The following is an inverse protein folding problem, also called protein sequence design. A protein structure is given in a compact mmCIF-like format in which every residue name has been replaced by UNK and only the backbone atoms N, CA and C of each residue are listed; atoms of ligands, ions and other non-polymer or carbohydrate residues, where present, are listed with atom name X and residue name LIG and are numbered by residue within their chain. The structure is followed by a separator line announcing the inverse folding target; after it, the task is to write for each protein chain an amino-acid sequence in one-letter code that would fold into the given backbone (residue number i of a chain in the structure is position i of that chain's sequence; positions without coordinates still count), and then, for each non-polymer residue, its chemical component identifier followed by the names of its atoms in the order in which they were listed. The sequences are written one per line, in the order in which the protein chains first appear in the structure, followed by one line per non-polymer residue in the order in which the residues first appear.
data_IF_028483904388
#
_entry.id   IF_028483904388
#
_cell.length_a   1.000
_cell.length_b   1.000
_cell.length_c   1.000
_cell.angle_alpha   90.00
_cell.angle_beta   90.00
_cell.angle_gamma   90.00
#
_symmetry.space_group_name_H-M   'P 1'
#
loop_
_entity.id
_entity.type
_entity.pdbx_description
1 polymer ?
#
# COMPACT_ATOMS: atom_id res chain seq x y z
N UNK A 1 9.27 -10.89 12.71
CA UNK A 1 8.26 -11.26 12.05
C UNK A 1 8.85 -13.04 12.10
N UNK A 2 8.26 -13.28 12.62
CA UNK A 2 8.45 -15.12 12.51
C UNK A 2 7.23 -15.74 11.57
N UNK A 3 7.58 -17.14 11.04
CA UNK A 3 6.10 -17.24 9.88
C UNK A 3 4.89 -17.75 10.58
N UNK A 4 4.49 -17.60 11.67
CA UNK A 4 3.38 -17.47 12.71
C UNK A 4 2.80 -15.95 12.43
N UNK A 5 3.46 -15.18 12.01
CA UNK A 5 2.87 -13.60 11.78
C UNK A 5 2.24 -13.43 10.41
N UNK A 6 2.77 -14.16 9.72
CA UNK A 6 2.35 -14.16 8.09
C UNK A 6 1.02 -14.60 7.57
N UNK A 7 0.25 -13.56 7.60
CA UNK A 7 -1.20 -14.57 6.92
C UNK A 7 -1.92 -14.89 8.12
N UNK A 8 -1.52 -14.87 9.56
CA UNK A 8 -2.30 -14.87 10.35
C UNK A 8 -4.42 -14.14 10.16
N UNK A 9 -5.20 -15.14 10.07
CA UNK A 9 -6.51 -15.29 10.03
C UNK A 9 -6.44 -14.22 11.60
N UNK A 10 -6.20 -14.72 12.23
CA UNK A 10 -6.69 -13.72 13.62
C UNK A 10 -6.39 -12.15 13.64
N UNK A 11 -5.25 -12.22 13.20
CA UNK A 11 -4.06 -10.71 13.01
C UNK A 11 -5.48 -9.61 12.55
N UNK A 12 -5.86 -8.59 13.54
CA UNK A 12 -6.55 -7.37 13.18
C UNK A 12 -5.89 -7.28 12.32
N UNK A 13 -4.72 -6.85 11.91
CA UNK A 13 -4.11 -5.65 11.29
C UNK A 13 -4.26 -6.00 9.78
N UNK A 14 -3.26 -7.81 9.29
CA UNK A 14 -4.34 -8.30 8.35
C UNK A 14 -5.36 -8.62 8.46
N UNK A 15 -6.46 -8.44 9.17
CA UNK A 15 -8.02 -8.67 8.46
C UNK A 15 -8.55 -7.34 8.49
N UNK A 16 -8.07 -6.53 8.85
CA UNK A 16 -8.45 -4.95 8.16
C UNK A 16 -7.95 -4.48 7.13
N UNK A 17 -6.74 -4.90 6.67
CA UNK A 17 -6.34 -4.36 5.24
C UNK A 17 -6.68 -5.22 4.19
N UNK A 18 -6.91 -6.43 4.58
CA UNK A 18 -7.89 -7.36 4.01
C UNK A 18 -9.06 -7.40 3.16
N UNK A 19 -9.71 -6.59 4.24
CA UNK A 19 -11.35 -6.31 3.95
C UNK A 19 -11.10 -4.78 3.01
N UNK A 20 -9.92 -3.88 3.83
CA UNK A 20 -9.95 -2.55 2.96
C UNK A 20 -9.59 -2.70 1.49
N UNK A 21 -8.85 -3.42 0.75
CA UNK A 21 -8.46 -3.46 -0.08
C UNK A 21 -9.18 -4.38 -1.19
N UNK A 22 -9.48 -5.41 -0.07
CA UNK A 22 -11.03 -6.29 -1.31
C UNK A 22 -12.11 -5.38 -1.81
N UNK A 23 -12.58 -4.29 -0.73
CA UNK A 23 -13.93 -3.83 -1.24
C UNK A 23 -13.96 -2.40 -1.78
N UNK A 24 -12.37 -2.34 -2.09
CA UNK A 24 -11.42 -1.02 -2.89
C UNK A 24 -12.12 -1.45 -4.56
N UNK A 25 -12.05 -0.72 -5.33
CA UNK A 25 -11.48 -0.75 -6.88
C UNK A 25 -10.33 -1.72 -7.37
N UNK A 26 -10.61 -2.39 -7.75
CA UNK A 26 -9.74 -2.75 -8.62
C UNK A 26 -8.65 -2.12 -9.20
N UNK A 27 -7.54 -1.74 -9.00
CA UNK A 27 -6.62 -0.70 -10.05
C UNK A 27 -6.37 -1.16 -11.64
N UNK A 28 -6.47 -0.32 -12.58
CA UNK A 28 -5.90 -0.21 -13.64
C UNK A 28 -4.68 0.23 -13.58
N UNK A 29 -3.78 -0.32 -13.48
CA UNK A 29 -2.18 0.03 -14.06
C UNK A 29 -1.85 0.65 -15.45
N UNK A 30 -2.70 -0.27 -16.50
CA UNK A 30 -2.09 0.45 -17.78
C UNK A 30 -2.74 1.80 -18.15
N UNK A 31 -3.98 2.25 -17.28
CA UNK A 31 -4.73 4.02 -17.41
C UNK A 31 -4.12 4.77 -16.28
N UNK A 32 -2.94 3.77 -15.63
CA UNK A 32 -2.90 4.92 -14.18
C UNK A 32 -3.67 4.87 -13.53
N UNK A 33 -5.14 4.22 -13.43
CA UNK A 33 -5.32 4.10 -12.01
C UNK A 33 -5.41 3.17 -11.18
N UNK A 34 -4.85 4.04 -9.74
CA UNK A 34 -4.31 3.66 -8.77
C UNK A 34 -5.07 4.28 -7.66
N UNK A 35 -6.46 5.11 -7.15
CA UNK A 35 -6.29 5.83 -6.64
C UNK A 35 -7.55 5.38 -5.15
N UNK A 36 -8.12 4.37 -5.42
CA UNK A 36 -8.47 3.74 -4.48
C UNK A 36 -6.90 3.15 -3.62
N UNK A 37 -6.20 2.25 -3.62
CA UNK A 37 -4.98 2.05 -3.52
C UNK A 37 -4.16 3.07 -2.81
N UNK A 38 -3.86 3.86 -3.54
CA UNK A 38 -3.06 4.77 -3.21
C UNK A 38 -4.15 5.55 -1.81
N UNK A 39 -5.56 5.71 -1.64
CA UNK A 39 -5.88 6.78 -0.79
C UNK A 39 -5.60 5.38 0.29
N UNK A 40 -5.88 3.96 0.48
CA UNK A 40 -5.72 3.49 1.94
C UNK A 40 -4.50 2.95 1.65
N UNK A 41 -3.43 3.04 1.09
CA UNK A 41 -1.86 3.18 1.64
C UNK A 41 -1.16 4.81 2.13
N UNK A 42 -2.02 5.93 2.18
CA UNK A 42 -1.99 7.19 2.29
C UNK A 42 -2.97 7.01 3.76
N UNK A 43 -3.69 6.60 3.75
CA UNK A 43 -4.57 7.19 5.06
C UNK A 43 -4.10 6.92 6.47
N UNK A 44 -4.07 7.53 7.27
CA UNK A 44 -3.51 7.36 8.62
C UNK A 44 -4.70 7.23 9.92
N UNK A 45 -5.80 6.93 9.04
CA UNK A 45 -7.42 6.73 10.34
C UNK A 45 -7.10 6.24 11.53
N UNK A 46 -6.99 7.91 12.30
CA UNK A 46 -6.64 7.24 13.69
C UNK A 46 -7.06 6.23 14.43
N UNK A 47 -8.32 5.62 14.24
CA UNK A 47 -9.43 5.29 14.83
C UNK A 47 -9.59 3.88 15.04
N UNK A 48 -9.35 2.97 14.08
CA UNK A 48 -9.64 1.52 13.59
C UNK A 48 -7.73 0.75 14.30
N UNK A 49 -6.78 1.48 14.03
CA UNK A 49 -5.82 0.97 14.71
C UNK A 49 -5.01 1.74 15.09
N UNK A 50 -4.26 0.82 16.44
CA UNK A 50 -3.11 1.71 16.93
C UNK A 50 -1.68 1.99 16.05
N UNK A 51 -1.78 3.14 16.19
CA UNK A 51 0.20 3.55 16.08
C UNK A 51 0.55 2.71 15.04
N UNK A 52 1.68 1.62 15.37
CA UNK A 52 2.26 0.92 14.24
C UNK A 52 1.83 -0.19 13.65
N UNK A 53 0.29 -0.32 14.18
CA UNK A 53 -0.08 -0.99 12.61
C UNK A 53 -0.98 -0.65 12.05
N UNK A 54 -0.24 0.46 11.62
CA UNK A 54 -1.03 1.24 10.56
C UNK A 54 -0.12 1.28 9.25
N UNK A 55 -0.42 1.31 8.39
CA UNK A 55 0.49 0.91 6.72
C UNK A 55 1.16 2.61 6.88
N UNK A 56 0.60 3.56 6.74
CA UNK A 56 1.29 5.04 7.11
C UNK A 56 1.05 5.45 8.35
N UNK A 57 2.08 5.90 9.31
CA UNK A 57 2.27 6.28 10.43
C UNK A 57 3.14 6.91 10.42
N UNK A 58 3.19 7.84 11.75
CA UNK A 58 4.51 8.80 12.20
C UNK A 58 4.40 9.03 13.52
N UNK A 59 5.49 8.14 14.02
CA UNK A 59 5.48 8.79 15.47
C UNK A 59 7.03 9.81 15.72
N UNK A 60 6.31 11.09 16.00
CA UNK A 60 7.08 12.35 16.24
C UNK A 60 8.00 12.30 17.57
N UNK A 61 7.88 11.70 18.47
CA UNK A 61 8.37 11.45 19.56
C UNK A 61 9.72 10.70 19.45
N UNK A 62 9.73 9.70 18.37
CA UNK A 62 11.02 8.85 18.27
C UNK A 62 11.35 9.18 16.82
N UNK A 63 10.93 9.70 15.90
CA UNK A 63 11.53 10.13 14.60
C UNK A 63 11.01 8.87 13.69
N UNK A 64 10.06 8.18 13.90
CA UNK A 64 9.80 6.99 13.36
C UNK A 64 8.26 6.60 12.26
N UNK A 65 7.93 6.06 11.68
CA UNK A 65 7.37 5.80 10.50
C UNK A 65 7.61 5.78 9.22
N UNK A 66 5.97 5.50 8.51
CA UNK A 66 6.24 5.55 7.11
C UNK A 66 7.24 6.51 6.21
N UNK A 67 8.09 6.17 6.10
CA UNK A 67 9.15 7.13 4.85
C UNK A 67 8.92 6.66 3.18
N UNK A 68 8.49 5.50 2.64
CA UNK A 68 8.03 5.24 1.44
C UNK A 68 6.76 4.54 1.08
N UNK A 69 6.59 4.16 0.17
CA UNK A 69 5.41 3.14 -0.14
C UNK A 69 5.30 3.15 -1.48
N UNK A 70 5.31 1.88 -2.11
CA UNK A 70 5.84 1.32 -3.64
C UNK A 70 4.27 0.75 -4.13
N UNK A 71 3.92 0.81 -5.23
CA UNK A 71 2.94 0.33 -5.84
C UNK A 71 3.46 -0.40 -7.03
N UNK A 72 3.61 -1.74 -7.17
CA UNK A 72 4.19 -2.64 -8.65
C UNK A 72 3.43 -3.41 -9.30
N UNK A 73 2.64 -3.39 -10.42
CA UNK A 73 1.96 -4.15 -11.24
C UNK A 73 2.40 -4.98 -11.99
N UNK A 74 2.77 -6.55 -11.78
CA UNK A 74 3.35 -7.97 -12.46
C UNK A 74 2.37 -7.82 -13.52
N UNK A 75 2.31 -7.59 -15.11
CA UNK A 75 1.52 -8.42 -15.86
C UNK A 75 1.77 -9.85 -15.60
N UNK A 76 0.92 -10.70 -16.51
CA UNK A 76 1.33 -12.18 -16.84
C UNK A 76 1.39 -11.97 -17.94
N UNK A 77 3.05 -12.31 -18.97
CA UNK A 77 3.33 -11.97 -20.30
C UNK A 77 2.73 -13.57 -20.81
N UNK A 78 2.52 -14.98 -20.17
CA UNK A 78 1.35 -15.60 -20.87
C UNK A 78 0.43 -15.38 -21.32
N UNK A 79 -0.47 -14.33 -21.28
CA UNK A 79 -1.49 -13.76 -21.48
C UNK A 79 -1.84 -12.41 -22.11
N UNK A 80 -1.07 -11.40 -21.25
CA UNK A 80 -1.06 -10.16 -22.28
C UNK A 80 0.56 -9.48 -22.26
N UNK A 81 1.35 -8.65 -23.49
CA UNK A 81 2.21 -8.66 -23.46
C UNK A 81 2.18 -6.74 -22.88
N UNK A 82 1.64 -6.72 -21.96
CA UNK A 82 1.35 -5.04 -20.83
C UNK A 82 3.12 -5.07 -20.42
N UNK A 83 3.12 -3.86 -19.68
CA UNK A 83 4.97 -3.80 -19.48
C UNK A 83 4.42 -3.56 -17.46
N UNK A 84 5.82 -3.75 -17.07
CA UNK A 84 5.45 -3.57 -15.16
C UNK A 84 5.10 -2.06 -15.07
N UNK A 85 3.95 -1.76 -14.05
CA UNK A 85 3.78 -0.36 -14.03
C UNK A 85 4.47 -0.09 -12.68
N UNK A 86 5.31 0.74 -12.47
CA UNK A 86 5.72 0.66 -10.62
C UNK A 86 5.63 1.98 -10.32
N UNK A 87 4.88 2.47 -9.65
CA UNK A 87 4.89 3.94 -8.81
C UNK A 87 5.68 4.30 -7.54
N UNK A 88 6.24 4.66 -6.52
CA UNK A 88 7.14 4.82 -5.17
C UNK A 88 6.80 6.70 -4.76
N UNK A 89 6.60 6.19 -3.63
CA UNK A 89 7.11 7.34 -2.82
C UNK A 89 8.29 7.04 -2.04
N UNK A 90 9.25 8.27 -1.99
CA UNK A 90 10.35 8.48 -0.90
C UNK A 90 10.27 9.58 0.03
N UNK A 91 9.15 9.71 0.37
CA UNK A 91 9.01 10.70 1.45
C UNK A 91 7.23 10.10 2.18
N UNK A 92 7.14 10.89 2.90
CA UNK A 92 5.37 10.56 4.14
C UNK A 92 5.12 10.50 2.92
N UNK A 93 3.55 9.28 2.80
CA UNK A 93 3.00 8.95 1.69
C UNK A 93 1.92 9.89 1.72
N UNK A 94 1.54 10.36 1.11
CA UNK A 94 0.39 11.52 0.76
C UNK A 94 -0.31 11.25 -1.14
N UNK A 95 -1.19 11.89 -0.86
CA UNK A 95 -2.20 11.07 -2.42
C UNK A 95 -1.67 11.33 -3.30
N UNK A 96 -1.06 12.36 -3.40
CA UNK A 96 -0.11 13.14 -4.58
C UNK A 96 1.58 12.76 -4.75
N UNK A 97 2.08 12.32 -3.76
CA UNK A 97 3.27 11.65 -3.26
C UNK A 97 3.70 10.50 -4.41
N UNK A 98 2.96 9.62 -5.11
CA UNK A 98 3.42 8.58 -6.07
C UNK A 98 3.83 9.20 -7.59
N UNK A 99 5.07 8.66 -7.59
CA UNK A 99 5.79 9.10 -8.80
C UNK A 99 6.01 7.41 -9.53
N UNK A 100 5.87 8.18 -11.58
CA UNK A 100 6.34 6.57 -11.61
C UNK A 100 7.93 6.77 -11.98
N UNK A 101 8.12 4.92 -12.00
CA UNK A 101 9.24 4.64 -11.57
C UNK A 101 9.85 4.07 -13.07
N UNK A 102 11.05 4.98 -13.67
CA UNK A 102 11.53 4.38 -15.04
C UNK A 102 12.95 3.83 -15.10
N UNK A 103 12.88 2.56 -15.82
CA UNK A 103 13.49 1.94 -15.90
C UNK A 103 14.57 1.97 -17.24
#
# INVERSE_FOLDING_TARGET
ITDEDLNDKKNRKINFYYKLFSDSKIPNPSNNNWNDWIKNLTNTQPNQLKGNEKICFINKKINYGTKSSSLISLPNKKINNKNIVFKSTNSFPTIDSYIDIIF
#
